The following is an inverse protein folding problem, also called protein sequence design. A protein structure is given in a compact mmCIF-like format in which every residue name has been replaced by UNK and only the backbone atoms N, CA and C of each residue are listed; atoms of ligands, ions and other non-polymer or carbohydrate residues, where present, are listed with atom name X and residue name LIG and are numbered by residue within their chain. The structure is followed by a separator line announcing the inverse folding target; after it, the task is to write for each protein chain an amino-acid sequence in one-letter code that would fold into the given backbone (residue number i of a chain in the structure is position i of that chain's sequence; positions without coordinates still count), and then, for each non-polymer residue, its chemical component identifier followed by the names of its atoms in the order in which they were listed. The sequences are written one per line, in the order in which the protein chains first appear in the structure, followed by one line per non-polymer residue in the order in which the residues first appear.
data_IF_974078950137
#
_entry.id   IF_974078950137
#
_cell.length_a   1.000
_cell.length_b   1.000
_cell.length_c   1.000
_cell.angle_alpha   90.00
_cell.angle_beta   90.00
_cell.angle_gamma   90.00
#
_symmetry.space_group_name_H-M   'P 1'
#
loop_
_entity.id
_entity.type
_entity.pdbx_description
1 polymer ?
#
# COMPACT_ATOMS: atom_id res chain seq x y z
N UNK A 1 -49.64 -2.95 -50.90
CA UNK A 1 -50.57 -4.11 -50.52
C UNK A 1 -50.44 -4.59 -52.06
N UNK A 2 -50.15 -6.24 -51.56
CA UNK A 2 -50.09 -6.99 -52.74
C UNK A 2 -48.76 -7.65 -53.66
N UNK A 3 -48.01 -8.66 -52.18
CA UNK A 3 -47.29 -9.33 -53.68
C UNK A 3 -47.79 -10.26 -54.49
N UNK A 4 -46.97 -10.47 -55.87
CA UNK A 4 -47.23 -11.45 -56.65
C UNK A 4 -45.56 -11.97 -57.17
N UNK A 5 -45.42 -13.31 -56.35
CA UNK A 5 -44.30 -14.01 -56.78
C UNK A 5 -44.51 -15.09 -58.21
N UNK A 6 -43.42 -15.74 -58.03
CA UNK A 6 -43.71 -17.45 -59.43
C UNK A 6 -42.80 -16.95 -60.43
N UNK A 7 -42.32 -17.66 -61.18
CA UNK A 7 -41.44 -18.81 -61.01
C UNK A 7 -40.60 -19.40 -62.17
N UNK A 8 -39.65 -20.23 -62.66
CA UNK A 8 -39.34 -21.29 -63.18
C UNK A 8 -37.50 -21.43 -63.70
N UNK A 9 -36.61 -22.29 -63.34
CA UNK A 9 -36.46 -23.23 -63.21
C UNK A 9 -35.06 -23.89 -64.86
N UNK A 10 -34.44 -24.33 -64.96
CA UNK A 10 -34.16 -25.73 -65.01
C UNK A 10 -32.12 -25.55 -64.56
N UNK A 11 -31.88 -26.41 -63.40
CA UNK A 11 -30.87 -27.70 -63.41
C UNK A 11 -29.56 -27.72 -64.65
N UNK A 12 -28.71 -27.92 -63.39
CA UNK A 12 -27.62 -29.28 -63.30
C UNK A 12 -26.28 -28.89 -64.28
N UNK A 13 -24.79 -28.65 -64.01
CA UNK A 13 -24.29 -30.24 -63.92
C UNK A 13 -23.39 -29.94 -62.70
N UNK A 14 -23.46 -30.71 -61.72
CA UNK A 14 -22.42 -31.34 -60.49
C UNK A 14 -20.99 -31.25 -61.07
N UNK A 15 -20.15 -31.18 -59.66
CA UNK A 15 -18.43 -31.68 -59.63
C UNK A 15 -18.25 -30.99 -58.72
N UNK A 16 -18.21 -31.93 -56.95
CA UNK A 16 -17.51 -31.66 -55.93
C UNK A 16 -16.53 -33.05 -56.17
N UNK A 17 -15.18 -33.08 -55.94
CA UNK A 17 -14.93 -33.04 -54.20
C UNK A 17 -13.47 -32.43 -54.09
N UNK A 18 -13.22 -32.41 -53.01
CA UNK A 18 -11.76 -31.77 -52.46
C UNK A 18 -12.11 -30.25 -52.17
N UNK A 19 -11.89 -29.94 -51.25
CA UNK A 19 -11.53 -29.71 -49.51
C UNK A 19 -10.16 -29.88 -50.04
N UNK A 20 -9.76 -28.68 -50.00
CA UNK A 20 -8.20 -28.28 -49.62
C UNK A 20 -8.55 -26.83 -49.05
N UNK A 21 -8.32 -26.86 -47.88
CA UNK A 21 -8.50 -26.02 -46.70
C UNK A 21 -6.99 -25.43 -46.93
N UNK A 22 -6.68 -24.63 -47.65
CA UNK A 22 -6.23 -23.20 -47.37
C UNK A 22 -6.91 -22.00 -46.90
N UNK A 23 -6.98 -22.33 -45.54
CA UNK A 23 -7.33 -21.58 -44.06
C UNK A 23 -5.90 -20.75 -44.22
N UNK A 24 -5.59 -19.58 -45.19
CA UNK A 24 -4.45 -18.39 -44.93
C UNK A 24 -4.45 -18.63 -43.49
N UNK A 25 -3.85 -19.24 -42.36
CA UNK A 25 -3.31 -18.33 -41.20
C UNK A 25 -2.98 -17.28 -41.51
N UNK A 26 -3.49 -15.92 -42.05
CA UNK A 26 -3.32 -14.76 -41.06
C UNK A 26 -2.63 -15.12 -39.86
N UNK A 27 -1.22 -14.87 -39.68
CA UNK A 27 -1.18 -14.97 -38.45
C UNK A 27 -1.74 -13.60 -37.44
N UNK A 28 -2.63 -14.38 -36.27
CA UNK A 28 -3.48 -13.68 -35.75
C UNK A 28 -2.46 -12.22 -35.43
N UNK A 29 -2.29 -11.63 -35.57
CA UNK A 29 -1.94 -9.85 -35.13
C UNK A 29 -2.65 -10.26 -33.44
N UNK A 30 -2.13 -10.67 -32.52
CA UNK A 30 -2.30 -10.55 -31.16
C UNK A 30 -2.16 -9.21 -31.22
N UNK A 31 -3.31 -8.29 -31.25
CA UNK A 31 -3.08 -6.41 -30.94
C UNK A 31 -2.46 -6.56 -29.73
N UNK A 32 -1.54 -6.43 -29.56
CA UNK A 32 -0.69 -5.71 -28.33
C UNK A 32 -1.45 -4.52 -27.79
N UNK A 33 -2.10 -5.27 -26.77
CA UNK A 33 -2.81 -3.95 -26.06
C UNK A 33 -1.83 -2.67 -25.87
N UNK A 34 -2.10 -1.44 -26.92
CA UNK A 34 -1.27 -0.52 -26.36
C UNK A 34 -0.60 -0.63 -25.10
N UNK A 35 0.88 -0.20 -24.85
CA UNK A 35 0.97 -0.01 -23.31
C UNK A 35 0.47 0.78 -22.48
N UNK A 36 -0.49 0.47 -21.44
CA UNK A 36 -1.13 0.76 -20.87
C UNK A 36 -0.88 2.34 -20.43
N UNK A 37 -1.01 3.29 -20.87
CA UNK A 37 0.00 4.89 -20.79
C UNK A 37 -0.51 5.30 -19.49
N UNK A 38 0.78 4.66 -18.88
CA UNK A 38 1.04 5.05 -16.90
C UNK A 38 0.44 6.30 -16.83
N UNK A 39 -1.03 5.94 -16.02
CA UNK A 39 -2.26 7.06 -15.97
C UNK A 39 -1.17 7.86 -15.01
N UNK A 40 -1.44 9.31 -15.54
CA UNK A 40 -0.54 10.15 -15.20
C UNK A 40 -0.55 10.43 -13.46
N UNK A 41 0.28 9.94 -12.69
CA UNK A 41 0.31 10.21 -11.09
C UNK A 41 0.17 11.70 -11.07
N UNK A 42 -0.54 11.67 -9.68
CA UNK A 42 -0.88 12.97 -8.99
C UNK A 42 -0.85 12.21 -7.58
N UNK A 43 0.14 12.27 -7.15
CA UNK A 43 0.46 11.91 -5.40
C UNK A 43 0.17 12.77 -4.22
N UNK A 44 -0.48 12.12 -3.58
CA UNK A 44 -0.39 12.77 -1.61
C UNK A 44 0.33 11.84 -1.38
N UNK A 45 1.05 12.46 -0.68
CA UNK A 45 1.83 11.93 0.91
C UNK A 45 0.67 12.44 2.13
N UNK A 46 0.37 11.46 2.80
CA UNK A 46 -0.62 11.46 4.02
C UNK A 46 0.75 10.99 5.48
N UNK A 47 0.68 11.81 5.92
CA UNK A 47 0.95 11.56 7.83
C UNK A 47 0.07 10.66 8.28
N UNK A 48 1.07 9.89 9.12
CA UNK A 48 0.17 9.10 9.52
C UNK A 48 -0.49 9.34 10.97
N UNK A 49 -0.69 10.52 11.38
CA UNK A 49 -1.17 11.67 12.19
C UNK A 49 -2.23 11.26 11.96
N UNK A 50 -3.24 11.38 10.36
CA UNK A 50 -4.28 11.41 10.09
C UNK A 50 -4.64 10.04 10.06
N UNK A 51 -4.12 9.20 10.12
CA UNK A 51 -4.49 8.18 10.48
C UNK A 51 -5.41 7.34 11.51
N UNK A 52 -5.24 8.23 12.57
CA UNK A 52 -5.24 7.46 13.98
C UNK A 52 -7.32 7.99 14.47
N UNK A 53 -8.08 8.36 13.77
CA UNK A 53 -9.62 7.47 13.26
C UNK A 53 -10.08 7.95 11.87
N UNK A 54 -11.32 7.09 12.00
CA UNK A 54 -12.34 7.55 10.81
C UNK A 54 -12.55 9.28 10.19
N UNK A 55 -12.61 9.61 10.92
CA UNK A 55 -12.92 11.09 10.61
C UNK A 55 -11.57 11.71 9.82
N UNK A 56 -10.40 11.60 10.66
CA UNK A 56 -9.12 11.88 10.22
C UNK A 56 -9.31 11.32 8.08
N UNK A 57 -9.44 10.17 8.40
CA UNK A 57 -9.09 9.21 6.98
C UNK A 57 -10.29 10.11 6.20
N UNK A 58 -11.69 10.23 6.69
CA UNK A 58 -12.43 10.50 5.43
C UNK A 58 -12.04 12.66 5.08
N UNK A 59 -11.26 12.72 5.95
CA UNK A 59 -11.28 14.37 5.58
C UNK A 59 -10.47 14.47 4.78
N UNK A 60 -8.67 13.70 4.24
CA UNK A 60 -7.89 13.12 3.77
C UNK A 60 -8.43 12.52 2.26
N UNK A 61 -9.68 11.71 1.93
CA UNK A 61 -10.34 11.42 1.13
C UNK A 61 -10.76 12.40 0.29
N UNK A 62 -11.67 12.97 1.05
CA UNK A 62 -12.63 14.53 0.39
C UNK A 62 -11.52 14.93 -0.10
N UNK A 63 -10.38 15.79 0.86
CA UNK A 63 -9.39 16.45 -0.11
C UNK A 63 -9.40 15.92 -1.30
N UNK A 64 -8.76 14.65 -1.07
CA UNK A 64 -7.66 13.89 -2.68
C UNK A 64 -8.79 13.48 -3.68
N UNK A 65 -10.38 13.43 -3.69
CA UNK A 65 -11.09 13.39 -4.57
C UNK A 65 -11.12 15.00 -4.83
N UNK A 66 -11.45 15.83 -4.40
CA UNK A 66 -12.24 17.44 -4.60
C UNK A 66 -10.57 18.28 -5.44
N UNK A 67 -9.72 17.63 -5.15
CA UNK A 67 -8.37 18.15 -6.12
C UNK A 67 -7.66 17.41 -6.89
N UNK A 68 -8.61 16.41 -7.25
CA UNK A 68 -8.50 15.05 -8.32
C UNK A 68 -7.01 14.48 -8.33
N UNK A 69 -6.45 13.78 -7.12
CA UNK A 69 -5.37 12.80 -6.67
C UNK A 69 -5.45 11.68 -7.06
N UNK A 70 -4.67 10.99 -8.09
CA UNK A 70 -5.26 9.71 -8.22
C UNK A 70 -4.13 8.41 -7.43
N UNK A 71 -2.97 9.00 -6.74
CA UNK A 71 -2.07 8.26 -6.03
C UNK A 71 -1.90 8.32 -4.13
N UNK A 72 -2.36 8.03 -3.09
CA UNK A 72 -2.43 7.84 -1.81
C UNK A 72 -1.08 7.46 -1.41
N UNK A 73 -0.09 8.00 -1.15
CA UNK A 73 0.85 7.27 0.20
C UNK A 73 1.13 7.54 1.41
N UNK A 74 0.39 6.55 1.48
CA UNK A 74 0.16 6.42 3.63
C UNK A 74 0.82 6.12 4.17
N UNK A 75 1.42 6.77 5.48
CA UNK A 75 2.47 6.54 6.50
C UNK A 75 1.84 5.85 6.99
N UNK A 76 1.99 4.26 6.89
CA UNK A 76 1.06 2.96 8.04
C UNK A 76 2.40 2.81 9.06
N UNK A 77 3.60 3.26 9.13
CA UNK A 77 4.59 2.42 10.08
C UNK A 77 5.33 3.80 10.37
N UNK A 78 5.30 4.47 11.51
CA UNK A 78 5.73 5.65 11.79
C UNK A 78 7.10 5.77 12.74
N UNK A 79 6.97 5.23 14.65
CA UNK A 79 8.17 5.25 15.13
C UNK A 79 8.83 4.15 15.28
N UNK A 80 8.53 2.79 14.61
CA UNK A 80 8.62 1.28 15.56
C UNK A 80 6.87 1.14 15.99
N UNK A 81 5.60 1.74 15.15
CA UNK A 81 3.93 1.57 15.84
C UNK A 81 3.97 1.00 14.26
N UNK A 82 2.38 0.67 14.19
CA UNK A 82 1.77 0.56 13.23
C UNK A 82 0.51 1.02 13.04
N UNK A 83 -0.27 2.10 11.92
CA UNK A 83 -1.50 2.38 12.07
C UNK A 83 -2.00 1.00 11.07
N UNK A 84 -2.42 0.18 11.49
CA UNK A 84 -3.20 -1.05 10.83
C UNK A 84 -2.72 -2.48 12.17
N UNK A 85 -3.63 -3.69 11.74
CA UNK A 85 -3.35 -4.64 12.43
C UNK A 85 -1.95 -5.38 12.49
N UNK A 86 -0.87 -5.43 12.99
CA UNK A 86 0.58 -5.77 13.01
C UNK A 86 0.38 -7.12 13.97
N UNK A 87 1.22 -8.05 13.17
CA UNK A 87 1.40 -9.18 14.57
C UNK A 87 3.10 -8.98 14.62
N UNK A 88 3.66 -7.35 14.09
CA UNK A 88 5.38 -7.46 14.20
C UNK A 88 5.64 -6.16 15.35
N UNK A 89 4.45 -5.18 14.73
CA UNK A 89 4.71 -3.67 15.62
C UNK A 89 3.55 -3.70 16.36
N UNK A 90 3.60 -3.07 17.81
CA UNK A 90 2.73 -2.30 18.60
C UNK A 90 2.03 -1.30 17.94
N UNK A 91 0.86 -1.30 18.29
CA UNK A 91 -0.22 -0.13 17.73
C UNK A 91 0.07 1.27 17.85
N UNK A 92 -0.17 2.05 17.27
CA UNK A 92 0.57 3.52 16.87
C UNK A 92 0.10 4.11 18.30
N UNK A 93 0.48 5.12 18.86
CA UNK A 93 0.21 6.11 19.93
C UNK A 93 -1.05 6.98 19.42
N UNK A 94 -2.57 6.87 19.93
CA UNK A 94 -3.58 7.77 19.22
C UNK A 94 -4.31 6.93 18.51
N UNK A 95 -4.09 5.90 17.94
CA UNK A 95 -4.97 5.01 17.26
C UNK A 95 -5.85 4.26 18.31
N UNK A 96 -7.17 4.83 18.12
CA UNK A 96 -8.36 4.21 19.15
C UNK A 96 -8.07 2.67 19.41
N UNK A 97 -8.40 1.92 20.53
CA UNK A 97 -8.06 0.76 20.43
C UNK A 97 -9.39 -0.31 19.89
N UNK A 98 -8.93 -0.66 19.00
CA UNK A 98 -9.62 -1.84 18.37
C UNK A 98 -9.77 -1.46 16.85
N UNK A 99 -9.15 -0.50 17.15
CA UNK A 99 -9.37 0.45 15.01
C UNK A 99 -8.23 -0.32 14.62
N UNK A 100 -8.54 -0.59 13.45
CA UNK A 100 -7.65 -1.00 11.87
C UNK A 100 -7.68 -0.05 11.04
N UNK A 101 -6.91 0.92 11.09
CA UNK A 101 -6.87 2.13 10.18
C UNK A 101 -6.39 2.17 8.52
N UNK A 102 -5.86 1.07 8.49
CA UNK A 102 -5.70 0.73 7.03
C UNK A 102 -6.69 -0.16 6.49
N UNK A 103 -7.00 -0.79 7.46
CA UNK A 103 -8.48 -2.20 7.03
C UNK A 103 -9.48 -1.10 6.48
N UNK A 104 -9.91 0.34 7.48
CA UNK A 104 -10.72 1.19 7.26
C UNK A 104 -10.41 2.08 6.06
N UNK A 105 -9.62 2.94 5.66
CA UNK A 105 -9.03 3.01 4.53
C UNK A 105 -9.14 2.32 3.05
N UNK A 106 -8.41 1.09 3.45
CA UNK A 106 -9.25 0.46 2.45
C UNK A 106 -10.49 0.47 1.52
N UNK A 107 -11.38 -0.16 2.55
CA UNK A 107 -12.95 -0.43 2.47
C UNK A 107 -13.38 1.10 1.95
N UNK A 108 -12.82 2.24 2.70
CA UNK A 108 -13.44 3.50 2.01
C UNK A 108 -12.91 3.77 1.14
N UNK A 109 -11.76 3.45 0.89
CA UNK A 109 -11.52 3.90 -1.09
C UNK A 109 -12.11 3.00 -1.82
N UNK A 110 -12.93 2.01 -1.53
CA UNK A 110 -13.43 1.42 -2.67
C UNK A 110 -14.32 2.29 -3.67
N UNK A 111 -15.19 3.53 -2.41
CA UNK A 111 -16.26 4.54 -3.31
C UNK A 111 -15.13 5.30 -4.11
N UNK A 112 -14.15 5.78 -3.89
CA UNK A 112 -13.27 6.36 -4.48
C UNK A 112 -12.13 6.26 -5.51
N UNK A 113 -11.39 4.93 -5.33
CA UNK A 113 -10.91 4.15 -6.42
C UNK A 113 -9.65 5.21 -6.47
N UNK A 114 -8.90 5.78 -5.35
CA UNK A 114 -7.39 5.95 -5.14
C UNK A 114 -6.80 4.97 -5.76
N UNK A 115 -5.13 4.97 -6.14
CA UNK A 115 -4.32 3.93 -5.66
C UNK A 115 -3.48 4.28 -4.42
N UNK A 116 -3.82 3.15 -3.42
CA UNK A 116 -3.04 3.39 -2.35
C UNK A 116 -1.80 2.61 -1.66
N UNK A 117 -1.05 3.56 -1.22
CA UNK A 117 0.94 3.02 -1.46
C UNK A 117 1.02 2.94 -0.23
N UNK A 118 0.91 1.93 0.34
CA UNK A 118 1.73 1.88 1.96
C UNK A 118 3.19 2.17 2.02
N UNK A 119 3.14 3.61 2.61
CA UNK A 119 5.00 4.45 2.92
C UNK A 119 5.18 3.71 4.74
N UNK A 120 5.99 3.10 4.66
CA UNK A 120 6.74 1.92 5.34
C UNK A 120 8.18 3.48 6.01
N UNK A 121 8.19 3.70 7.03
CA UNK A 121 9.40 3.95 7.77
C UNK A 121 10.31 2.57 8.35
N UNK A 122 11.81 2.68 7.11
CA UNK A 122 12.37 1.54 7.14
C UNK A 122 12.99 1.40 8.96
N UNK A 123 14.25 2.30 8.81
CA UNK A 123 14.90 2.34 9.96
C UNK A 123 15.25 3.55 11.15
N UNK A 124 14.39 4.42 10.62
CA UNK A 124 13.57 5.71 11.28
C UNK A 124 12.96 4.89 12.29
N UNK A 125 13.02 4.96 13.74
CA UNK A 125 12.44 3.86 14.88
C UNK A 125 11.56 5.28 15.88
N UNK A 126 12.38 6.27 16.50
CA UNK A 126 11.69 6.80 17.35
C UNK A 126 11.93 8.35 16.97
N UNK A 127 11.54 9.31 17.73
CA UNK A 127 11.42 10.40 17.71
C UNK A 127 10.94 11.53 19.08
N UNK A 128 10.01 10.69 19.88
CA UNK A 128 9.91 11.66 21.17
C UNK A 128 10.60 11.74 22.15
N UNK A 129 10.92 12.76 23.13
CA UNK A 129 11.52 12.26 24.45
C UNK A 129 11.11 11.72 25.04
N UNK A 130 9.60 11.67 24.88
CA UNK A 130 8.82 10.41 26.21
C UNK A 130 8.48 9.20 25.06
N UNK A 131 9.26 8.43 26.00
CA UNK A 131 9.25 6.84 26.00
C UNK A 131 7.76 6.12 25.04
N UNK A 132 7.85 5.11 24.47
CA UNK A 132 6.25 4.64 23.71
C UNK A 132 5.82 4.37 25.31
N UNK A 133 4.16 4.43 25.41
CA UNK A 133 3.44 3.75 26.84
C UNK A 133 3.49 2.88 26.78
N UNK A 134 3.00 1.91 25.79
CA UNK A 134 3.46 0.72 25.54
C UNK A 134 4.76 -0.13 25.57
N UNK A 135 4.89 -0.48 26.46
CA UNK A 135 6.31 -1.78 26.72
C UNK A 135 6.10 -2.78 26.13
N UNK A 136 5.62 -2.94 25.37
CA UNK A 136 5.90 -4.38 24.08
C UNK A 136 6.80 -3.47 23.02
N UNK A 137 6.76 -2.26 22.83
CA UNK A 137 7.74 -1.70 21.92
C UNK A 137 8.73 -1.98 21.78
N UNK A 138 9.50 -2.34 20.81
CA UNK A 138 11.05 -2.58 20.66
C UNK A 138 12.05 -2.00 21.09
N UNK A 139 11.94 -0.52 21.80
CA UNK A 139 12.83 0.00 21.88
C UNK A 139 13.06 -0.87 23.25
N UNK A 140 12.39 -1.02 23.96
CA UNK A 140 12.72 -2.06 25.29
C UNK A 140 12.85 -3.60 25.37
N UNK A 141 12.68 -4.31 24.45
CA UNK A 141 12.43 -5.78 23.62
C UNK A 141 13.85 -5.83 23.72
N UNK A 142 14.23 -5.18 22.40
CA UNK A 142 15.45 -4.76 21.49
C UNK A 142 16.59 -3.47 21.31
N UNK A 143 16.49 -3.31 22.78
CA UNK A 143 17.47 -1.66 22.69
C UNK A 143 19.14 -1.64 22.04
N UNK A 144 19.41 -3.18 22.21
CA UNK A 144 20.53 -3.59 20.97
C UNK A 144 20.25 -3.35 19.70
N UNK A 145 19.12 -3.87 19.32
CA UNK A 145 19.06 -2.90 17.64
C UNK A 145 19.45 -1.60 17.05
N UNK A 146 19.40 -0.71 18.55
CA UNK A 146 19.50 0.94 17.64
C UNK A 146 21.08 1.16 17.31
N UNK A 147 21.40 2.00 16.39
CA UNK A 147 22.58 1.99 16.41
C UNK A 147 23.24 2.61 17.41
N UNK A 148 22.70 3.92 18.09
CA UNK A 148 23.56 4.09 19.50
C UNK A 148 22.21 3.75 20.67
N UNK A 149 23.17 3.30 21.57
CA UNK A 149 22.66 2.54 22.42
C UNK A 149 21.34 3.95 23.50
N UNK A 150 20.49 3.96 23.72
CA UNK A 150 19.10 4.49 24.86
C UNK A 150 19.88 5.46 25.61
N UNK A 151 19.54 6.61 25.41
CA UNK A 151 20.18 7.18 26.64
C UNK A 151 18.81 7.94 27.87
N UNK A 152 18.74 7.32 28.88
CA UNK A 152 17.51 7.72 29.48
C UNK A 152 18.05 9.51 30.08
N UNK A 153 16.99 10.64 30.33
CA UNK A 153 17.31 11.48 30.94
C UNK A 153 17.45 11.46 32.68
N UNK A 154 17.92 12.22 33.23
CA UNK A 154 17.96 12.51 34.53
C UNK A 154 16.95 12.62 35.32
N UNK A 155 16.08 12.37 34.58
CA UNK A 155 14.40 12.66 35.48
C UNK A 155 14.06 11.36 35.82
N UNK A 156 14.12 10.16 35.28
CA UNK A 156 13.42 8.85 35.57
C UNK A 156 13.22 8.46 34.04
N UNK A 157 13.47 6.83 34.44
CA UNK A 157 13.46 6.45 33.38
C UNK A 157 12.08 5.97 32.12
N UNK A 158 11.58 7.08 31.95
CA UNK A 158 10.20 6.98 30.72
C UNK A 158 10.82 8.52 29.64
N UNK A 159 11.41 9.09 30.30
CA UNK A 159 12.26 10.13 29.12
C UNK A 159 13.37 9.80 28.87
N UNK A 160 14.01 9.81 27.44
CA UNK A 160 15.02 9.76 26.41
C UNK A 160 15.34 11.01 26.16
N UNK A 161 16.92 11.45 26.39
CA UNK A 161 17.90 12.07 25.90
C UNK A 161 17.94 12.16 24.31
N UNK A 162 17.11 12.84 23.26
CA UNK A 162 17.39 12.53 22.10
C UNK A 162 18.21 13.60 21.41
N UNK A 163 18.40 14.93 21.98
CA UNK A 163 19.28 15.97 21.73
C UNK A 163 21.04 15.95 21.50
N UNK A 164 21.36 14.81 22.17
CA UNK A 164 23.08 14.78 22.21
C UNK A 164 23.53 14.46 21.30
N UNK A 165 22.73 13.94 19.66
CA UNK A 165 23.12 12.90 18.70
C UNK A 165 22.80 13.80 17.67
N UNK A 166 24.16 14.39 17.53
CA UNK A 166 24.65 14.81 15.74
C UNK A 166 23.68 14.96 14.93
N UNK A 167 23.01 16.10 15.09
CA UNK A 167 21.64 16.80 13.80
C UNK A 167 20.66 15.17 13.53
N UNK A 168 20.40 14.52 14.28
CA UNK A 168 19.38 12.90 14.33
C UNK A 168 18.25 13.21 14.25
N UNK A 169 17.61 13.25 13.32
CA UNK A 169 16.20 13.47 13.97
C UNK A 169 15.07 13.07 14.57
N UNK A 170 15.81 11.60 15.34
CA UNK A 170 15.35 10.54 16.06
C UNK A 170 16.47 9.58 16.26
N UNK A 171 16.01 8.44 16.65
CA UNK A 171 16.52 7.26 17.14
C UNK A 171 16.48 6.22 15.43
N UNK A 172 17.56 5.25 15.49
CA UNK A 172 16.81 4.48 14.02
C UNK A 172 17.66 3.14 14.71
N UNK A 173 16.99 2.54 14.14
CA UNK A 173 17.54 0.74 13.64
C UNK A 173 18.73 0.76 13.02
N UNK A 174 19.67 -0.34 13.36
CA UNK A 174 21.03 -0.81 12.69
C UNK A 174 20.85 -1.61 11.40
N UNK A 175 21.44 -0.92 10.49
CA UNK A 175 21.05 -1.38 8.96
C UNK A 175 21.58 -2.60 8.81
N UNK A 176 23.21 -2.75 9.75
CA UNK A 176 24.11 -3.41 9.75
C UNK A 176 23.41 -4.84 10.48
N UNK A 177 22.55 -4.61 11.79
CA UNK A 177 21.72 -6.03 12.27
C UNK A 177 20.85 -6.86 11.34
N UNK A 178 21.20 -8.05 11.35
CA UNK A 178 20.38 -8.94 10.20
C UNK A 178 19.03 -9.33 11.05
N UNK A 179 18.56 -9.16 12.43
CA UNK A 179 17.84 -9.70 13.24
C UNK A 179 17.01 -8.44 12.75
N UNK A 180 17.10 -6.79 12.68
CA UNK A 180 16.72 -6.02 12.00
C UNK A 180 16.09 -5.92 10.90
N UNK A 181 16.96 -6.46 10.13
CA UNK A 181 16.85 -6.55 8.47
C UNK A 181 15.75 -8.13 8.09
N UNK A 182 15.69 -9.03 8.77
CA UNK A 182 14.84 -10.01 9.18
C UNK A 182 13.25 -9.14 9.85
N UNK A 183 13.51 -8.54 10.82
CA UNK A 183 11.47 -7.91 11.19
C UNK A 183 11.27 -6.93 10.38
N UNK A 184 12.56 -5.97 9.83
CA UNK A 184 11.53 -5.27 8.87
C UNK A 184 10.99 -5.78 7.30
N UNK A 185 11.78 -6.99 7.01
CA UNK A 185 11.04 -7.41 5.37
C UNK A 185 9.70 -8.04 6.51
N UNK A 186 9.42 -8.66 7.50
CA UNK A 186 8.32 -9.74 7.97
C UNK A 186 7.47 -8.22 8.54
N UNK A 187 7.65 -6.92 8.51
CA UNK A 187 6.61 -5.76 8.88
C UNK A 187 6.36 -5.41 7.05
N UNK A 188 6.75 -5.53 6.45
CA UNK A 188 6.36 -5.34 4.78
C UNK A 188 5.59 -6.50 4.61
N UNK A 189 6.20 -7.81 4.75
CA UNK A 189 5.01 -8.96 4.66
C UNK A 189 3.84 -8.85 5.25
N UNK A 190 4.31 -8.69 6.72
CA UNK A 190 2.29 -8.58 7.07
C UNK A 190 1.80 -7.85 6.63
N UNK A 191 2.23 -6.59 5.49
CA UNK A 191 1.25 -5.59 4.62
C UNK A 191 0.84 -6.10 3.92
N UNK A 192 1.72 -6.68 3.18
CA UNK A 192 1.08 -7.37 1.79
C UNK A 192 0.65 -8.66 1.64
N UNK A 193 0.26 -9.35 2.73
CA UNK A 193 0.01 -10.58 2.71
C UNK A 193 -1.62 -10.07 3.66
N UNK A 194 -1.75 -9.16 4.77
CA UNK A 194 -3.20 -9.01 4.96
C UNK A 194 -4.07 -7.63 4.37
N UNK A 195 -3.04 -6.60 3.47
CA UNK A 195 -4.18 -5.96 3.01
C UNK A 195 -3.39 -5.65 1.34
N UNK A 196 -4.57 -5.25 0.65
CA UNK A 196 -4.38 -4.80 -0.94
C UNK A 196 -3.73 -3.62 -1.02
N UNK A 197 -2.70 -3.10 -0.93
CA UNK A 197 -2.38 -1.83 -1.54
C UNK A 197 -1.82 -1.98 -2.81
N UNK A 198 -1.41 -0.93 -3.74
CA UNK A 198 -1.13 -0.56 -4.74
C UNK A 198 0.68 -1.02 -5.34
#
# INVERSE_FOLDING_TARGET
MNHTAYRALLLNVCFTPLWVCCLLMLPGQAQELPPETAAKIRGLWIVRHNMNSPEAIERFLKFAEQYRFTDLFVQVRGRGDAYYESHFEPTAEGVNPGFDPLSYLLLRNESYRFRIHAWVNIFYFWSSPKLPADRNHLIYQKPDWLVYPLQYDSSGGDSASLSSRRNAEGLYHSPLNKEVQAHLLNVVHDILANYKVD
#
